data_IF_504500313505
#
_entry.id   IF_504500313505
#
_cell.length_a   1.000
_cell.length_b   1.000
_cell.length_c   1.000
_cell.angle_alpha   90.00
_cell.angle_beta   90.00
_cell.angle_gamma   90.00
#
_symmetry.space_group_name_H-M   'P 1'
#
loop_
_entity.id
_entity.type
_entity.pdbx_description
1 polymer ?
#
# COMPACT_ATOMS: atom_id res chain seq x y z
N UNK A 1 -33.31 13.14 52.74
CA UNK A 1 -32.91 11.38 52.64
C UNK A 1 -31.63 10.96 51.98
N UNK A 2 -30.57 11.58 52.24
CA UNK A 2 -29.69 10.46 53.42
C UNK A 2 -28.79 9.64 53.06
N UNK A 3 -27.80 8.93 52.98
CA UNK A 3 -26.78 8.30 53.00
C UNK A 3 -26.54 7.75 51.72
N UNK A 4 -25.37 7.10 51.13
CA UNK A 4 -24.09 7.68 51.93
C UNK A 4 -23.50 5.65 52.06
N UNK A 5 -22.13 5.93 51.51
CA UNK A 5 -20.87 4.85 51.62
C UNK A 5 -20.99 3.18 51.11
N UNK A 6 -19.59 2.79 50.63
CA UNK A 6 -18.76 3.17 51.36
C UNK A 6 -17.55 1.90 50.01
N UNK A 7 -16.61 2.47 49.26
CA UNK A 7 -14.91 2.17 49.89
C UNK A 7 -14.79 1.03 50.01
N UNK A 8 -13.48 0.40 49.40
CA UNK A 8 -12.43 -1.01 49.41
C UNK A 8 -11.50 -0.70 48.42
N UNK A 9 -10.22 -0.56 48.47
CA UNK A 9 -9.18 -0.53 47.71
C UNK A 9 -8.56 -1.87 48.15
N UNK A 10 -7.55 -2.83 47.76
CA UNK A 10 -6.11 -3.10 48.06
C UNK A 10 -6.05 -3.93 46.71
N UNK A 11 -4.42 -3.18 45.98
CA UNK A 11 -3.02 -4.05 46.46
C UNK A 11 -3.32 -5.59 45.46
N UNK A 12 -2.31 -5.15 44.06
CA UNK A 12 -1.10 -5.77 44.33
C UNK A 12 -0.92 -7.11 43.76
N UNK A 13 -0.30 -7.16 43.14
CA UNK A 13 0.98 -8.26 43.12
C UNK A 13 1.82 -8.08 41.57
N UNK A 14 2.99 -7.78 41.52
CA UNK A 14 4.11 -8.05 40.77
C UNK A 14 4.57 -9.47 41.02
N UNK A 15 5.17 -10.49 40.09
CA UNK A 15 6.43 -10.86 39.95
C UNK A 15 6.94 -11.36 38.47
N UNK A 16 8.27 -10.98 38.64
CA UNK A 16 8.93 -11.53 37.35
C UNK A 16 9.75 -13.03 37.02
N UNK A 17 9.55 -12.98 36.38
CA UNK A 17 10.64 -14.45 36.32
C UNK A 17 11.32 -14.82 34.88
N UNK A 18 12.88 -14.22 34.68
CA UNK A 18 13.22 -14.65 33.21
C UNK A 18 13.99 -16.05 34.08
N UNK A 19 14.37 -16.15 32.62
CA UNK A 19 14.99 -17.68 32.84
C UNK A 19 15.73 -18.46 31.29
N UNK A 20 16.57 -17.61 31.12
CA UNK A 20 17.61 -18.38 30.00
C UNK A 20 18.25 -20.09 30.56
N UNK A 21 18.69 -20.88 30.21
CA UNK A 21 19.58 -21.38 29.75
C UNK A 21 19.54 -22.53 28.16
N UNK A 22 20.93 -22.43 27.32
CA UNK A 22 21.72 -22.90 26.85
C UNK A 22 21.35 -24.65 26.79
N UNK A 23 21.71 -24.41 25.39
CA UNK A 23 22.73 -25.26 24.64
C UNK A 23 22.68 -27.27 24.99
N UNK A 24 22.68 -28.05 24.28
CA UNK A 24 23.55 -29.32 23.94
C UNK A 24 22.66 -30.18 23.00
N UNK A 25 23.68 -30.67 22.18
CA UNK A 25 24.46 -32.28 21.86
C UNK A 25 23.15 -32.63 20.30
N UNK A 26 24.27 -32.08 19.65
CA UNK A 26 24.34 -33.67 18.18
C UNK A 26 25.46 -34.83 18.85
N UNK A 27 25.10 -36.13 18.47
CA UNK A 27 25.61 -36.50 17.13
C UNK A 27 24.73 -37.60 16.95
N UNK A 28 24.85 -38.38 15.01
CA UNK A 28 25.01 -39.15 14.20
C UNK A 28 24.63 -40.36 14.69
N UNK A 29 23.98 -41.59 13.42
CA UNK A 29 24.57 -41.93 12.35
C UNK A 29 22.88 -42.43 11.70
N UNK A 30 23.43 -42.18 9.92
CA UNK A 30 23.32 -43.72 9.61
C UNK A 30 21.47 -43.81 9.02
N UNK A 31 21.20 -44.11 7.20
CA UNK A 31 20.70 -44.74 6.15
C UNK A 31 19.49 -45.13 6.55
N UNK A 32 18.68 -44.65 5.68
CA UNK A 32 17.66 -45.56 4.23
C UNK A 32 17.49 -44.60 3.32
N UNK A 33 18.07 -44.94 1.89
CA UNK A 33 17.59 -44.27 0.74
C UNK A 33 16.45 -44.96 0.25
N UNK A 34 15.67 -43.85 -0.34
CA UNK A 34 13.91 -44.09 -1.08
C UNK A 34 14.10 -43.05 -1.73
N UNK A 35 13.60 -42.94 -3.53
CA UNK A 35 13.91 -42.37 -4.49
C UNK A 35 12.30 -41.59 -4.51
N UNK A 36 12.65 -40.25 -3.94
CA UNK A 36 11.07 -39.35 -4.63
C UNK A 36 10.99 -38.74 -6.09
N UNK A 37 10.09 -39.05 -6.67
CA UNK A 37 10.50 -38.56 -7.72
C UNK A 37 10.47 -37.14 -8.07
N UNK A 38 10.85 -35.99 -9.06
CA UNK A 38 11.17 -35.34 -8.93
C UNK A 38 10.09 -34.10 -9.19
N UNK A 39 10.06 -33.15 -8.18
CA UNK A 39 9.42 -31.72 -8.66
C UNK A 39 10.73 -30.92 -8.98
N UNK A 40 11.17 -31.17 -9.73
CA UNK A 40 12.26 -29.55 -10.17
C UNK A 40 11.52 -28.63 -10.72
N UNK A 41 10.57 -27.83 -9.71
CA UNK A 41 10.65 -26.21 -10.16
C UNK A 41 11.68 -25.46 -10.20
N UNK A 42 12.18 -25.57 -11.36
CA UNK A 42 13.11 -24.50 -12.06
C UNK A 42 12.47 -23.30 -12.06
N UNK A 43 12.87 -22.17 -11.07
CA UNK A 43 12.83 -20.51 -11.20
C UNK A 43 13.29 -19.70 -12.38
N UNK A 44 12.85 -19.44 -13.37
CA UNK A 44 13.00 -18.54 -14.15
C UNK A 44 12.82 -18.38 -15.31
N UNK A 45 12.34 -19.94 -16.39
CA UNK A 45 12.25 -19.74 -17.54
C UNK A 45 10.88 -19.09 -18.02
N UNK A 46 10.81 -18.26 -18.82
CA UNK A 46 9.79 -17.78 -19.40
C UNK A 46 8.59 -18.89 -20.25
N UNK A 47 7.72 -18.71 -20.19
CA UNK A 47 6.93 -20.25 -20.72
C UNK A 47 6.77 -19.72 -21.99
N UNK A 48 7.18 -20.61 -23.34
CA UNK A 48 7.53 -20.22 -24.45
C UNK A 48 6.01 -20.01 -25.21
N UNK A 49 5.56 -19.58 -26.77
CA UNK A 49 4.31 -19.49 -27.40
C UNK A 49 3.67 -20.44 -27.35
N UNK A 50 4.43 -22.38 -27.14
CA UNK A 50 4.19 -23.13 -27.30
C UNK A 50 3.38 -23.65 -25.78
N UNK A 51 3.56 -23.39 -25.27
CA UNK A 51 2.64 -23.76 -23.16
C UNK A 51 1.60 -22.71 -23.62
N UNK A 52 1.22 -21.51 -23.93
CA UNK A 52 0.09 -20.63 -24.01
C UNK A 52 -0.74 -21.58 -24.69
N UNK A 53 -0.86 -21.82 -26.09
CA UNK A 53 -1.40 -22.54 -26.85
C UNK A 53 -2.08 -23.91 -26.15
N UNK A 54 -0.68 -24.91 -25.54
CA UNK A 54 -1.26 -25.80 -24.96
C UNK A 54 -2.53 -25.86 -23.99
N UNK A 55 -2.33 -24.70 -23.20
CA UNK A 55 -3.55 -23.87 -22.46
C UNK A 55 -4.54 -23.98 -22.49
N UNK A 56 -4.23 -22.80 -23.20
CA UNK A 56 -5.85 -22.75 -24.40
C UNK A 56 -6.38 -24.11 -24.94
N UNK A 57 -5.78 -25.16 -25.38
CA UNK A 57 -6.55 -26.05 -26.06
C UNK A 57 -7.58 -27.00 -25.00
N UNK A 58 -6.38 -27.13 -23.44
CA UNK A 58 -6.98 -28.19 -22.64
C UNK A 58 -7.95 -27.24 -21.92
N UNK A 59 -8.20 -25.99 -22.06
CA UNK A 59 -9.20 -25.42 -21.68
C UNK A 59 -11.04 -25.43 -22.65
N UNK A 60 -10.04 -25.84 -23.70
CA UNK A 60 -11.28 -26.00 -24.87
C UNK A 60 -11.88 -27.42 -24.63
N UNK A 61 -10.93 -28.03 -23.89
CA UNK A 61 -11.75 -29.58 -23.51
C UNK A 61 -11.91 -29.95 -22.28
N UNK A 62 -11.38 -29.06 -21.55
CA UNK A 62 -11.44 -29.13 -19.96
C UNK A 62 -11.52 -27.97 -19.59
N UNK A 63 -12.36 -27.34 -19.20
CA UNK A 63 -13.59 -26.24 -18.62
C UNK A 63 -12.97 -26.26 -16.99
N UNK A 64 -13.35 -27.34 -16.49
CA UNK A 64 -12.87 -27.61 -14.78
C UNK A 64 -11.54 -28.00 -14.30
N UNK A 65 -10.43 -27.20 -15.33
CA UNK A 65 -9.00 -27.13 -14.74
C UNK A 65 -8.84 -25.40 -14.20
N UNK A 66 -8.71 -25.72 -12.93
CA UNK A 66 -8.25 -24.71 -11.87
C UNK A 66 -6.70 -24.14 -12.69
N UNK A 67 -6.29 -25.03 -12.52
CA UNK A 67 -4.55 -24.62 -12.53
C UNK A 67 -4.30 -24.31 -13.95
N UNK A 68 -4.96 -24.53 -15.14
CA UNK A 68 -4.56 -24.17 -16.07
C UNK A 68 -5.59 -22.32 -16.37
N UNK A 69 -6.23 -22.12 -15.97
CA UNK A 69 -6.53 -20.73 -15.70
C UNK A 69 -5.77 -20.01 -15.12
N UNK A 70 -5.07 -20.43 -14.07
CA UNK A 70 -4.03 -19.38 -13.21
C UNK A 70 -2.64 -19.43 -13.34
N UNK A 71 -2.45 -20.06 -14.41
CA UNK A 71 -1.17 -20.73 -15.00
C UNK A 71 -1.38 -19.42 -16.65
N UNK A 72 -2.25 -19.71 -17.00
CA UNK A 72 -2.60 -18.80 -18.70
C UNK A 72 -2.57 -17.03 -18.46
N UNK A 73 -3.54 -17.25 -17.21
CA UNK A 73 -3.48 -16.09 -16.28
C UNK A 73 -1.97 -14.68 -16.20
N UNK A 74 -1.42 -15.67 -15.41
CA UNK A 74 -0.18 -15.63 -15.39
C UNK A 74 0.99 -15.21 -16.62
N UNK A 75 0.84 -16.43 -17.28
CA UNK A 75 1.82 -16.45 -18.69
C UNK A 75 1.18 -14.86 -19.20
N UNK A 76 -0.14 -14.52 -19.50
CA UNK A 76 -0.61 -13.17 -20.37
C UNK A 76 -0.20 -11.96 -19.61
N UNK A 77 -0.38 -12.52 -18.16
CA UNK A 77 0.10 -10.61 -17.18
C UNK A 77 1.62 -10.91 -17.49
N UNK A 78 2.54 -11.78 -17.37
CA UNK A 78 4.09 -12.24 -18.06
C UNK A 78 4.21 -11.16 -19.29
N UNK A 79 3.32 -11.64 -20.11
CA UNK A 79 3.64 -10.92 -21.60
C UNK A 79 2.68 -9.16 -21.85
N UNK A 80 2.86 -9.22 -20.90
CA UNK A 80 1.99 -7.50 -20.54
C UNK A 80 0.76 -7.34 -21.65
N UNK A 81 -0.28 -8.21 -21.70
CA UNK A 81 -1.27 -8.56 -22.23
C UNK A 81 -2.96 -8.74 -20.77
N UNK A 82 -2.51 -7.78 -20.12
CA UNK A 82 -3.47 -7.66 -18.99
C UNK A 82 -5.36 -7.72 -19.59
N UNK A 83 -5.54 -7.52 -21.11
CA UNK A 83 -7.27 -7.36 -21.38
C UNK A 83 -7.03 -9.02 -21.37
N UNK A 84 -6.11 -10.17 -21.63
CA UNK A 84 -6.42 -11.19 -22.43
C UNK A 84 -6.16 -12.17 -21.17
N UNK A 85 -5.26 -11.77 -20.18
CA UNK A 85 -5.60 -12.38 -18.58
C UNK A 85 -7.04 -11.82 -17.76
N UNK A 86 -7.20 -10.86 -17.95
CA UNK A 86 -8.27 -10.70 -17.03
C UNK A 86 -10.30 -11.31 -17.80
N UNK A 87 -9.94 -11.66 -19.09
CA UNK A 87 -10.57 -12.35 -19.78
C UNK A 87 -10.57 -13.72 -19.18
N UNK A 88 -9.61 -14.54 -19.43
CA UNK A 88 -9.28 -16.26 -19.00
C UNK A 88 -9.89 -15.85 -17.85
N UNK A 89 -9.35 -15.24 -17.13
CA UNK A 89 -9.60 -15.33 -15.37
C UNK A 89 -10.95 -15.04 -15.18
N UNK A 90 -11.40 -14.32 -15.43
CA UNK A 90 -13.41 -14.18 -15.48
C UNK A 90 -13.87 -15.33 -15.96
N UNK A 91 -13.45 -16.20 -16.96
CA UNK A 91 -14.20 -17.46 -17.28
C UNK A 91 -13.48 -18.07 -16.43
N UNK A 92 -12.52 -18.23 -15.54
CA UNK A 92 -12.01 -19.17 -14.71
C UNK A 92 -12.96 -19.31 -13.35
N UNK A 93 -12.98 -17.62 -12.90
CA UNK A 93 -14.27 -17.17 -11.99
C UNK A 93 -15.70 -17.49 -11.68
N UNK A 94 -16.12 -17.70 -13.55
CA UNK A 94 -17.58 -18.21 -13.78
C UNK A 94 -17.25 -19.86 -13.64
N UNK A 95 -16.46 -20.70 -13.57
CA UNK A 95 -16.29 -22.03 -13.40
C UNK A 95 -16.35 -22.59 -11.66
N UNK A 96 -15.56 -21.08 -11.21
CA UNK A 96 -14.70 -21.29 -9.78
C UNK A 96 -15.39 -19.97 -9.37
N UNK A 97 -16.12 -19.85 -8.66
CA UNK A 97 -16.91 -18.69 -8.10
C UNK A 97 -16.02 -18.46 -6.34
N UNK A 98 -15.89 -19.56 -6.22
CA UNK A 98 -15.67 -19.24 -4.38
C UNK A 98 -13.86 -19.52 -4.34
N UNK A 99 -13.17 -19.82 -5.21
CA UNK A 99 -11.96 -19.89 -5.59
C UNK A 99 -11.15 -18.28 -5.27
N UNK A 100 -10.44 -17.96 -4.33
CA UNK A 100 -10.20 -16.58 -3.79
C UNK A 100 -8.62 -16.59 -4.16
N UNK A 101 -8.16 -17.40 -4.82
CA UNK A 101 -6.75 -17.68 -5.57
C UNK A 101 -7.64 -16.96 -7.19
N UNK A 102 -8.20 -17.37 -7.88
CA UNK A 102 -8.52 -17.00 -8.77
C UNK A 102 -8.99 -16.08 -9.19
N UNK A 103 -10.10 -15.57 -7.41
CA UNK A 103 -10.13 -14.57 -7.48
C UNK A 103 -9.58 -13.04 -7.34
N UNK A 104 -8.02 -13.73 -6.49
CA UNK A 104 -7.49 -12.56 -6.47
C UNK A 104 -6.44 -12.08 -7.98
N UNK A 105 -6.50 -13.01 -8.52
CA UNK A 105 -5.81 -13.13 -10.11
C UNK A 105 -6.34 -12.22 -11.22
N UNK A 106 -7.52 -12.29 -10.74
CA UNK A 106 -8.66 -11.80 -11.46
C UNK A 106 -8.74 -10.04 -11.20
N UNK A 107 -8.90 -9.89 -10.24
CA UNK A 107 -8.60 -8.49 -9.29
C UNK A 107 -7.40 -8.03 -9.81
N UNK A 108 -6.17 -8.57 -9.59
CA UNK A 108 -4.97 -7.89 -10.21
C UNK A 108 -4.87 -7.60 -11.35
N UNK A 109 -5.66 -8.77 -12.61
CA UNK A 109 -5.42 -8.38 -13.78
C UNK A 109 -6.22 -7.46 -14.47
N UNK A 110 -7.13 -7.25 -13.78
CA UNK A 110 -8.21 -5.65 -13.63
C UNK A 110 -7.77 -4.61 -13.22
N UNK A 111 -6.18 -4.84 -12.48
CA UNK A 111 -5.72 -3.28 -11.89
C UNK A 111 -4.95 -2.95 -13.04
N UNK A 112 -3.96 -4.15 -13.29
CA UNK A 112 -3.18 -3.85 -14.63
C UNK A 112 -4.00 -3.84 -15.94
N UNK A 113 -4.83 -4.24 -16.57
CA UNK A 113 -5.38 -3.60 -17.66
C UNK A 113 -5.91 -1.87 -17.58
N UNK A 114 -6.22 -1.67 -16.11
CA UNK A 114 -7.22 -0.48 -15.92
C UNK A 114 -5.93 0.91 -15.95
N UNK A 115 -4.80 0.38 -15.35
CA UNK A 115 -3.86 1.47 -15.34
C UNK A 115 -2.63 1.41 -16.82
N UNK A 116 -3.08 0.31 -17.52
CA UNK A 116 -2.73 -0.07 -18.81
C UNK A 116 -3.16 1.06 -19.71
N UNK A 117 -4.82 1.08 -19.68
CA UNK A 117 -5.38 1.74 -20.29
C UNK A 117 -5.42 3.20 -20.00
N UNK A 118 -5.16 3.69 -18.81
CA UNK A 118 -4.84 5.38 -18.44
C UNK A 118 -3.33 5.67 -19.17
N UNK A 119 -2.32 4.75 -18.83
CA UNK A 119 -1.24 5.40 -19.23
C UNK A 119 -1.05 5.36 -20.89
N UNK A 120 -1.48 4.28 -21.85
CA UNK A 120 -2.13 4.28 -22.92
C UNK A 120 -2.50 5.96 -22.95
N UNK A 121 -3.72 6.36 -22.92
CA UNK A 121 -4.32 7.52 -22.89
C UNK A 121 -3.15 8.67 -23.12
N UNK A 122 -2.44 8.21 -21.38
CA UNK A 122 -1.73 9.15 -21.38
C UNK A 122 -0.80 9.96 -22.76
N UNK A 123 -0.42 8.91 -23.04
CA UNK A 123 0.74 8.71 -24.35
C UNK A 123 0.01 9.31 -25.00
N UNK A 124 -1.53 8.93 -25.45
CA UNK A 124 -2.26 9.73 -26.77
C UNK A 124 -2.50 11.22 -26.72
N UNK A 125 -2.66 11.50 -25.57
CA UNK A 125 -2.59 13.02 -25.04
C UNK A 125 -1.26 13.85 -25.37
N UNK A 126 -0.59 13.43 -24.28
CA UNK A 126 0.99 14.04 -24.71
C UNK A 126 1.25 14.53 -26.28
N UNK A 127 0.70 13.25 -27.24
CA UNK A 127 1.09 13.25 -29.13
C UNK A 127 0.07 14.69 -29.56
N UNK A 128 -1.05 14.31 -29.16
CA UNK A 128 -2.45 14.58 -30.01
C UNK A 128 -2.98 16.08 -29.50
N UNK A 129 -2.66 16.35 -28.43
CA UNK A 129 -3.03 17.40 -27.81
C UNK A 129 -4.76 17.88 -28.17
N UNK A 130 -5.64 17.04 -28.35
CA UNK A 130 -6.95 17.53 -28.74
C UNK A 130 -8.38 16.93 -27.56
N UNK A 131 -8.81 17.92 -27.56
CA UNK A 131 -9.74 18.31 -26.37
C UNK A 131 -10.70 16.71 -26.51
N UNK A 132 -11.06 16.26 -27.48
CA UNK A 132 -11.26 14.75 -26.92
C UNK A 132 -10.78 13.65 -26.24
N UNK A 133 -9.07 13.85 -26.64
CA UNK A 133 -8.11 13.10 -25.89
C UNK A 133 -8.09 13.46 -24.32
N UNK A 134 -8.12 14.36 -24.03
CA UNK A 134 -8.58 15.23 -22.60
C UNK A 134 -9.72 14.43 -21.89
N UNK A 135 -10.74 14.56 -22.54
CA UNK A 135 -11.80 13.84 -21.98
C UNK A 135 -11.90 12.05 -21.84
N UNK A 136 -11.07 11.33 -22.68
CA UNK A 136 -10.92 10.10 -23.00
C UNK A 136 -9.71 9.44 -21.39
N UNK A 137 -9.16 10.90 -21.46
CA UNK A 137 -7.84 10.59 -20.27
C UNK A 137 -9.00 11.35 -18.97
N UNK A 138 -9.39 11.84 -18.93
CA UNK A 138 -10.28 12.12 -17.55
C UNK A 138 -11.49 10.68 -17.59
N UNK A 139 -11.57 10.27 -18.67
CA UNK A 139 -12.66 8.88 -18.07
C UNK A 139 -11.54 7.71 -17.97
N UNK A 140 -10.26 7.23 -18.61
CA UNK A 140 -9.44 6.67 -18.38
C UNK A 140 -8.83 6.44 -16.57
N UNK A 141 -8.72 7.96 -16.30
CA UNK A 141 -8.53 8.13 -14.95
C UNK A 141 -9.68 7.46 -13.78
N UNK A 142 -10.75 7.85 -14.08
CA UNK A 142 -11.86 7.76 -13.39
C UNK A 142 -11.83 6.35 -13.42
N UNK A 143 -11.85 5.79 -14.57
CA UNK A 143 -12.10 4.48 -14.32
C UNK A 143 -10.75 3.68 -13.81
N UNK A 144 -9.80 3.80 -13.89
CA UNK A 144 -8.68 3.54 -12.73
C UNK A 144 -8.79 3.51 -11.36
N UNK A 145 -9.52 4.75 -10.73
CA UNK A 145 -9.46 5.01 -9.41
C UNK A 145 -10.91 4.27 -9.05
N UNK A 146 -11.79 4.35 -9.82
CA UNK A 146 -12.94 2.78 -9.54
C UNK A 146 -12.78 1.88 -9.44
N UNK A 147 -11.89 1.70 -10.55
CA UNK A 147 -11.40 -0.12 -10.14
C UNK A 147 -10.48 -0.01 -9.02
N UNK A 148 -9.58 0.30 -8.41
CA UNK A 148 -9.06 0.50 -7.12
C UNK A 148 -9.66 0.57 -6.09
N UNK A 149 -10.83 1.50 -5.85
CA UNK A 149 -11.80 1.37 -4.92
C UNK A 149 -12.45 -0.11 -4.67
N UNK A 150 -12.93 -0.23 -5.83
CA UNK A 150 -13.89 -1.84 -5.68
C UNK A 150 -12.88 -2.89 -5.25
N UNK A 151 -11.52 -2.88 -5.99
CA UNK A 151 -10.67 -3.97 -5.36
C UNK A 151 -10.34 -4.09 -3.61
N UNK A 152 -9.83 -2.50 -3.32
CA UNK A 152 -9.51 -2.36 -2.14
C UNK A 152 -10.49 -2.91 -1.40
N UNK A 153 -12.31 -2.32 -1.48
CA UNK A 153 -13.71 -2.51 -0.71
C UNK A 153 -13.49 -3.83 -0.85
N UNK A 154 -13.39 -4.69 -1.36
CA UNK A 154 -14.03 -6.13 -1.65
C UNK A 154 -12.35 -6.73 -0.80
N UNK A 155 -11.15 -6.66 -0.91
CA UNK A 155 -10.41 -7.15 0.05
C UNK A 155 -10.05 -6.99 1.65
N UNK A 156 -10.59 -5.50 1.34
CA UNK A 156 -10.71 -5.41 3.10
C UNK A 156 -11.54 -5.66 3.69
N UNK A 157 -13.43 -6.26 3.23
CA UNK A 157 -14.30 -6.91 3.70
C UNK A 157 -13.78 -8.17 3.64
N UNK A 158 -13.07 -8.74 3.28
CA UNK A 158 -12.73 -10.61 3.33
C UNK A 158 -11.66 -10.46 4.60
N UNK A 159 -10.56 -9.61 4.41
CA UNK A 159 -9.87 -9.49 5.39
C UNK A 159 -9.53 -7.63 5.78
N UNK A 160 -9.69 -7.45 7.05
CA UNK A 160 -9.59 -5.93 7.49
C UNK A 160 -8.37 -6.07 7.79
N UNK A 161 -8.02 -6.65 8.02
CA UNK A 161 -5.70 -6.59 8.61
C UNK A 161 -4.70 -6.00 7.73
N UNK A 162 -5.41 -6.06 6.42
CA UNK A 162 -4.58 -5.67 4.83
C UNK A 162 -4.80 -3.55 5.08
N UNK A 163 -3.93 -3.08 6.19
CA UNK A 163 -4.48 -1.83 6.57
C UNK A 163 -3.55 -1.10 5.35
N UNK A 164 -2.61 -1.34 4.76
CA UNK A 164 -2.09 -0.58 3.69
C UNK A 164 -2.99 -0.22 2.83
N UNK A 165 -4.45 -1.06 2.14
CA UNK A 165 -5.23 -0.99 1.42
C UNK A 165 -6.23 -0.03 1.26
N UNK A 166 -5.87 0.44 2.98
CA UNK A 166 -7.17 1.29 3.07
C UNK A 166 -6.50 3.02 2.66
N UNK A 167 -4.66 2.85 2.49
CA UNK A 167 -4.06 4.10 2.04
C UNK A 167 -4.43 4.37 0.83
N UNK A 168 -4.36 3.01 0.03
CA UNK A 168 -4.64 3.20 -1.48
C UNK A 168 -6.03 3.44 -1.81
N UNK A 169 -6.73 2.79 -1.03
CA UNK A 169 -8.57 3.56 -1.53
C UNK A 169 -8.75 4.57 -0.73
N UNK A 170 -7.80 5.72 -0.13
CA UNK A 170 -8.10 6.74 0.17
C UNK A 170 -7.60 7.47 -0.64
N UNK A 171 -6.46 7.08 -1.08
CA UNK A 171 -5.55 7.99 -2.31
C UNK A 171 -6.84 7.45 -3.69
N UNK A 172 -7.63 6.82 -3.97
CA UNK A 172 -8.21 6.38 -5.15
C UNK A 172 -9.76 6.99 -4.72
N UNK A 173 -10.18 7.28 -3.58
CA UNK A 173 -11.10 8.22 -3.19
C UNK A 173 -11.10 10.08 -3.51
N UNK A 174 -10.00 10.16 -3.18
CA UNK A 174 -9.04 11.45 -3.41
C UNK A 174 -9.32 11.83 -4.90
N UNK A 175 -8.75 10.78 -5.89
CA UNK A 175 -8.41 10.91 -7.10
C UNK A 175 -9.91 11.20 -7.83
N UNK A 176 -10.85 10.75 -7.39
CA UNK A 176 -11.92 10.66 -7.76
C UNK A 176 -13.24 12.51 -6.54
N UNK A 177 -12.65 12.56 -6.18
CA UNK A 177 -12.42 14.34 -5.79
C UNK A 177 -14.02 13.50 -4.39
N UNK A 178 -13.93 12.52 -3.87
CA UNK A 178 -14.36 12.18 -3.12
C UNK A 178 -14.04 12.15 -1.29
N UNK A 179 -13.53 12.90 -1.00
CA UNK A 179 -12.91 14.05 0.00
C UNK A 179 -13.31 13.78 1.32
N UNK A 180 -14.73 13.53 1.69
CA UNK A 180 -15.63 13.01 2.66
C UNK A 180 -15.02 11.75 3.12
N UNK A 181 -15.66 10.86 1.51
CA UNK A 181 -15.37 8.98 1.82
C UNK A 181 -13.66 8.64 2.03
N UNK A 182 -13.08 9.63 1.53
CA UNK A 182 -11.32 9.51 1.61
C UNK A 182 -10.89 9.78 3.31
N UNK A 183 -11.31 10.54 3.81
CA UNK A 183 -11.47 10.47 5.39
C UNK A 183 -11.60 9.58 6.23
N UNK A 184 -13.02 9.55 5.79
CA UNK A 184 -13.45 8.04 6.79
C UNK A 184 -12.54 7.01 6.71
N UNK A 185 -12.19 6.50 5.52
CA UNK A 185 -11.07 5.24 4.70
C UNK A 185 -9.97 5.44 5.27
N UNK A 186 -9.53 6.65 5.57
CA UNK A 186 -7.92 7.03 6.36
C UNK A 186 -8.38 7.09 8.01
N UNK A 187 -9.17 7.38 8.44
CA UNK A 187 -9.47 7.25 9.77
C UNK A 187 -8.41 6.32 10.70
N UNK A 188 -8.82 5.27 10.27
CA UNK A 188 -8.16 4.10 11.34
C UNK A 188 -6.48 3.88 11.68
N UNK A 189 -5.98 4.37 10.54
CA UNK A 189 -4.57 4.09 10.07
C UNK A 189 -4.20 5.33 10.71
N UNK A 190 -4.77 5.95 11.73
CA UNK A 190 -4.51 7.12 12.49
C UNK A 190 -3.02 6.49 13.47
N UNK A 191 -3.88 5.17 13.86
CA UNK A 191 -3.40 4.84 15.35
C UNK A 191 -2.30 3.71 14.39
N UNK A 192 -1.93 3.66 13.19
CA UNK A 192 -0.88 2.58 12.53
C UNK A 192 0.17 3.10 12.52
N UNK A 193 1.95 2.73 13.23
CA UNK A 193 2.86 3.75 12.80
C UNK A 193 3.41 3.88 11.48
N UNK A 194 3.10 3.10 10.95
CA UNK A 194 3.94 2.80 9.66
C UNK A 194 2.56 3.64 8.67
N UNK A 195 1.81 3.65 8.68
CA UNK A 195 0.95 4.34 7.55
C UNK A 195 0.55 5.40 8.54
N UNK A 196 0.38 5.88 9.50
CA UNK A 196 -0.39 7.08 10.05
C UNK A 196 0.26 8.35 9.62
N UNK A 197 1.34 8.64 9.18
CA UNK A 197 1.55 10.15 8.47
C UNK A 197 1.73 10.24 6.94
N UNK A 198 1.47 9.32 6.42
CA UNK A 198 1.23 9.39 4.96
C UNK A 198 -0.66 9.35 5.07
N UNK A 199 -1.16 8.89 5.84
CA UNK A 199 -2.76 9.03 6.00
C UNK A 199 -3.49 10.67 6.49
N UNK A 200 -2.54 11.08 7.38
CA UNK A 200 -2.50 12.54 8.03
C UNK A 200 -2.28 13.26 6.63
N UNK A 201 -1.02 13.16 5.75
CA UNK A 201 -0.61 14.38 4.73
C UNK A 201 -2.42 14.01 3.89
N UNK A 202 -2.79 12.64 3.58
CA UNK A 202 -3.90 13.01 2.61
C UNK A 202 -4.96 13.20 3.27
N UNK A 203 -5.34 12.64 4.51
CA UNK A 203 -6.60 13.64 5.21
C UNK A 203 -6.44 15.03 5.89
N UNK A 204 -5.16 15.70 5.43
CA UNK A 204 -4.58 17.66 5.39
C UNK A 204 -5.05 17.45 3.87
N UNK A 205 -4.55 16.83 3.32
CA UNK A 205 -5.02 17.59 1.62
C UNK A 205 -6.61 17.24 1.42
N UNK A 206 -7.45 16.66 1.51
CA UNK A 206 -9.01 16.73 1.84
C UNK A 206 -9.38 17.74 2.27
N UNK A 207 -9.12 17.52 3.99
CA UNK A 207 -10.12 19.04 4.42
C UNK A 207 -9.35 20.28 3.59
N UNK A 208 -8.43 20.40 2.94
CA UNK A 208 -7.60 21.73 2.66
C UNK A 208 -9.33 22.24 0.99
N UNK A 209 -9.26 20.59 0.54
CA UNK A 209 -10.32 21.41 -0.84
C UNK A 209 -11.22 20.99 -0.41
N UNK A 210 -11.72 20.98 1.24
CA UNK A 210 -12.85 21.30 1.44
C UNK A 210 -13.05 23.00 2.38
N UNK A 211 -12.10 23.30 1.78
CA UNK A 211 -12.00 24.98 3.10
C UNK A 211 -11.62 24.78 4.34
N UNK A 212 -11.28 23.55 4.97
CA UNK A 212 -11.28 23.26 6.06
C UNK A 212 -10.06 23.62 7.09
N UNK A 213 -9.56 24.50 6.78
CA UNK A 213 -8.17 24.87 6.93
C UNK A 213 -7.71 24.58 8.44
N UNK A 214 -8.91 24.75 9.27
CA UNK A 214 -8.10 24.58 10.38
C UNK A 214 -8.32 22.83 11.05
N UNK A 215 -8.55 22.24 10.32
CA UNK A 215 -8.28 20.66 10.40
C UNK A 215 -7.34 19.97 9.79
N UNK A 216 -7.15 21.10 8.18
CA UNK A 216 -6.18 20.89 7.62
C UNK A 216 -4.74 20.98 8.22
N UNK A 217 -4.36 22.11 8.96
CA UNK A 217 -3.68 22.27 9.73
C UNK A 217 -2.88 21.10 10.87
N UNK A 218 -4.20 21.21 11.73
CA UNK A 218 -3.98 19.91 12.62
C UNK A 218 -3.40 18.51 12.14
N UNK A 219 -4.17 18.45 11.04
CA UNK A 219 -3.30 16.55 10.18
C UNK A 219 -1.86 17.10 9.51
N UNK A 220 -2.20 18.32 9.11
CA UNK A 220 -0.46 18.71 8.43
C UNK A 220 0.90 18.46 9.37
N UNK A 221 0.20 19.33 10.53
CA UNK A 221 1.49 18.81 11.47
C UNK A 221 1.89 17.90 12.24
N UNK A 222 0.14 16.67 12.30
CA UNK A 222 0.65 15.36 12.56
C UNK A 222 1.29 14.99 11.86
N UNK A 223 0.99 14.67 10.37
CA UNK A 223 2.29 14.34 9.14
C UNK A 223 3.51 14.54 9.19
N UNK A 224 3.88 16.14 9.70
CA UNK A 224 5.00 16.39 9.65
C UNK A 224 6.45 16.72 11.17
N UNK A 225 5.33 17.08 12.30
CA UNK A 225 5.80 17.65 13.21
C UNK A 225 6.22 16.67 14.47
N UNK A 226 5.24 15.73 14.15
CA UNK A 226 4.99 14.23 15.09
C UNK A 226 6.71 13.98 15.67
N UNK A 227 6.84 13.95 17.30
CA UNK A 227 8.26 13.60 17.64
C UNK A 227 8.38 12.20 17.83
N UNK A 228 7.29 11.46 17.69
CA UNK A 228 7.48 9.93 18.23
C UNK A 228 7.55 9.11 17.44
N UNK A 229 6.96 9.22 16.69
CA UNK A 229 7.28 8.61 15.11
C UNK A 229 7.93 9.38 13.59
N UNK A 230 9.28 9.72 13.76
CA UNK A 230 9.67 10.45 12.22
C UNK A 230 9.20 10.27 11.15
N UNK A 231 7.95 10.93 10.27
CA UNK A 231 7.77 10.42 9.03
C UNK A 231 8.78 10.72 7.70
N UNK A 232 8.26 9.89 6.76
CA UNK A 232 9.32 10.30 5.83
C UNK A 232 9.60 11.33 5.32
N UNK A 233 10.90 12.26 5.07
CA UNK A 233 11.02 13.03 4.85
C UNK A 233 10.05 13.79 3.58
N UNK A 234 10.21 13.20 2.61
CA UNK A 234 8.94 13.52 1.49
C UNK A 234 7.69 13.95 1.90
N UNK A 235 7.17 13.22 2.99
CA UNK A 235 5.80 13.57 3.61
C UNK A 235 6.24 14.78 4.23
N UNK A 236 6.86 14.57 5.40
CA UNK A 236 7.14 16.26 6.10
C UNK A 236 7.80 17.42 5.23
N UNK A 237 8.29 16.86 3.99
CA UNK A 237 8.41 18.33 3.11
C UNK A 237 7.15 18.68 2.57
N UNK A 238 6.40 17.91 1.68
CA UNK A 238 5.23 17.87 2.12
C UNK A 238 3.86 19.14 2.84
N UNK A 239 4.11 18.36 3.66
CA UNK A 239 3.29 18.91 4.72
C UNK A 239 3.48 20.25 5.05
N UNK A 240 4.72 20.39 5.20
CA UNK A 240 5.15 21.49 5.97
C UNK A 240 5.40 22.97 4.88
N UNK A 241 5.21 22.43 2.99
CA UNK A 241 5.31 23.25 2.29
C UNK A 241 3.23 23.77 2.59
N UNK A 242 2.40 23.23 2.94
CA UNK A 242 1.05 23.48 3.02
C UNK A 242 0.77 24.09 4.02
N UNK A 243 1.57 24.04 5.34
CA UNK A 243 1.46 24.81 6.38
C UNK A 243 1.96 25.88 6.50
N UNK A 244 2.56 26.51 5.63
CA UNK A 244 3.68 27.96 5.27
C UNK A 244 2.55 28.05 4.60
N UNK A 245 2.39 27.81 3.62
CA UNK A 245 0.79 28.50 2.71
C UNK A 245 -0.40 29.08 3.37
N UNK A 246 -0.82 27.53 4.46
CA UNK A 246 -1.66 28.32 5.12
C UNK A 246 -1.52 29.59 6.04
N UNK A 247 -0.19 29.07 7.06
CA UNK A 247 0.28 29.86 8.26
C UNK A 247 0.18 31.52 7.37
N UNK A 248 0.74 31.94 6.36
CA UNK A 248 0.86 33.11 5.37
C UNK A 248 -0.58 33.03 5.11
N UNK A 249 -1.32 33.12 4.88
CA UNK A 249 -3.14 33.13 4.13
C UNK A 249 -3.94 33.76 5.54
N UNK A 250 -3.61 32.73 6.74
CA UNK A 250 -4.19 33.41 7.68
C UNK A 250 -3.38 34.33 8.87
N UNK A 251 -2.18 34.86 8.00
CA UNK A 251 -1.43 35.95 8.82
C UNK A 251 -0.69 35.54 10.33
N UNK A 252 -0.49 34.16 10.22
CA UNK A 252 0.06 33.68 11.34
C UNK A 252 1.94 33.67 11.51
N UNK A 253 2.47 34.70 11.53
CA UNK A 253 3.87 35.01 11.41
C UNK A 253 4.83 34.06 12.35
N UNK A 254 4.68 33.79 13.57
CA UNK A 254 5.61 33.28 14.48
C UNK A 254 5.54 31.76 14.26
N UNK A 255 4.11 31.31 13.64
CA UNK A 255 4.22 29.70 13.43
C UNK A 255 4.98 29.94 11.79
N UNK A 256 4.84 30.34 11.13
CA UNK A 256 5.30 30.58 9.84
C UNK A 256 6.52 30.12 9.40
N UNK A 257 7.25 31.13 10.12
CA UNK A 257 8.76 31.14 10.81
C UNK A 257 9.14 29.70 11.53
N UNK A 258 8.46 29.17 12.33
CA UNK A 258 8.90 27.52 13.07
C UNK A 258 8.61 26.68 11.34
N UNK A 259 7.72 26.94 10.99
CA UNK A 259 7.61 25.67 9.92
C UNK A 259 8.29 25.80 8.61
N UNK A 260 9.07 27.24 8.47
CA UNK A 260 9.99 27.50 7.24
C UNK A 260 11.36 26.89 8.03
N UNK A 261 11.61 27.61 9.29
CA UNK A 261 12.82 27.03 9.79
C UNK A 261 13.04 25.40 9.84
N UNK A 262 11.94 24.71 10.00
CA UNK A 262 11.76 23.20 10.07
C UNK A 262 12.18 22.54 8.76
N UNK A 263 11.04 23.38 7.88
CA UNK A 263 11.53 22.79 6.03
C UNK A 263 13.06 22.86 6.10
N UNK A 264 13.52 23.65 6.53
CA UNK A 264 15.33 24.42 5.88
C UNK A 264 16.18 22.96 6.40
N UNK A 265 15.58 22.85 7.86
CA UNK A 265 16.92 22.13 8.31
C UNK A 265 16.29 20.49 7.62
N UNK A 266 15.39 20.24 7.16
CA UNK A 266 14.96 18.87 6.94
C UNK A 266 15.25 18.61 5.56
N UNK A 267 15.26 19.72 4.12
CA UNK A 267 16.29 19.95 3.16
C UNK A 267 17.82 20.00 3.69
N UNK A 268 18.36 20.91 4.52
CA UNK A 268 19.77 20.20 4.64
C UNK A 268 20.34 18.92 4.59
N UNK A 269 19.77 18.52 6.01
CA UNK A 269 19.81 17.26 6.59
C UNK A 269 19.69 16.48 5.45
N UNK A 270 18.74 16.35 4.05
CA UNK A 270 19.14 15.72 2.91
C UNK A 270 19.96 15.86 2.24
N UNK A 271 20.49 16.85 2.37
CA UNK A 271 21.78 17.25 0.92
C UNK A 271 23.27 16.95 1.57
N UNK A 272 22.54 16.93 3.26
CA UNK A 272 24.69 16.45 3.25
C UNK A 272 24.38 14.34 2.99
N UNK A 273 25.46 14.36 2.13
CA UNK A 273 25.82 12.99 1.89
C UNK A 273 26.08 12.29 3.48
N UNK A 274 25.69 11.24 3.26
CA UNK A 274 26.14 10.07 4.60
C UNK A 274 27.15 9.68 4.41
N UNK A 275 28.12 10.55 4.94
CA UNK A 275 29.83 10.14 5.18
C UNK A 275 29.97 8.89 5.97
N UNK A 276 30.41 8.19 5.12
CA UNK A 276 30.87 6.54 5.32
C UNK A 276 31.08 6.81 6.96
N UNK A 277 30.43 5.98 7.99
CA UNK A 277 31.55 5.94 9.32
C UNK A 277 32.50 5.24 8.90
N UNK A 278 33.73 5.44 9.19
CA UNK A 278 34.95 4.85 9.24
C UNK A 278 34.93 4.86 10.84
N UNK A 279 34.97 3.79 11.25
CA UNK A 279 35.01 3.04 12.65
C UNK A 279 36.39 2.76 12.20
N UNK A 280 37.60 3.75 12.16
CA UNK A 280 39.05 3.42 12.60
C UNK A 280 39.47 3.61 14.00
N UNK A 281 39.75 2.11 14.36
CA UNK A 281 40.97 2.22 15.90
C UNK A 281 40.82 3.05 16.83
N UNK A 282 40.81 1.56 18.04
CA UNK A 282 41.49 2.15 18.98
C UNK A 282 42.93 0.98 18.81
N UNK A 283 43.97 1.02 19.10
CA UNK A 283 44.76 -0.22 19.26
C UNK A 283 45.02 -0.48 21.17
N UNK A 284 44.89 -1.57 21.49
CA UNK A 284 45.22 -1.72 22.51
C UNK A 284 46.93 -2.46 22.51
N UNK A 285 47.70 -2.56 22.90
CA UNK A 285 49.20 -2.94 23.65
C UNK A 285 49.46 -4.37 23.77
#
# INVERSE_FOLDING_TARGET
MSESASDASRDGNRSNSSGDAKTAGAPATDAKNTPNPGHTSTPGEAPGPNRRQELEHRLKDARTDRDAYLELGAIYRSENRPQNAAKILKQGHEVFPDDPTILWELEEAQLARSIQQLTEMQSIVAKTQSPLADKDLERSTADWANCRIKVCRARLKRDPSLEHLRLVLGEALYDLEQYEEAIAALEPLMQNETHSSAAALLTGRCHLILGRDVEAMRWLRMASLRRSVTSPARVRVAALKMLIDLADRHGLTATLEHYQSTLQSIVDAAKEPHAPSTSASAPTS
#
